data_IF_755281560391
#
_entry.id   IF_755281560391
#
_cell.length_a   1.000
_cell.length_b   1.000
_cell.length_c   1.000
_cell.angle_alpha   90.00
_cell.angle_beta   90.00
_cell.angle_gamma   90.00
#
_symmetry.space_group_name_H-M   'P 1'
#
loop_
_entity.id
_entity.type
_entity.pdbx_description
1 polymer ?
#
# COMPACT_ATOMS: atom_id res chain seq x y z
N UNK A 1 6.84 19.03 -8.90
CA UNK A 1 5.96 19.52 -7.46
C UNK A 1 4.76 18.90 -6.67
N UNK A 2 3.95 19.55 -7.80
CA UNK A 2 2.33 19.00 -7.30
C UNK A 2 2.39 17.45 -6.96
N UNK A 3 2.44 16.50 -7.71
CA UNK A 3 2.71 15.09 -7.70
C UNK A 3 3.40 14.79 -6.39
N UNK A 4 4.51 14.80 -6.23
CA UNK A 4 5.29 14.28 -5.35
C UNK A 4 4.81 14.94 -3.98
N UNK A 5 3.64 15.78 -3.40
CA UNK A 5 3.29 16.00 -2.36
C UNK A 5 2.13 14.59 -2.26
N UNK A 6 1.57 14.59 -3.37
CA UNK A 6 0.46 13.54 -2.96
C UNK A 6 0.66 11.99 -3.30
N UNK A 7 1.41 11.90 -3.66
CA UNK A 7 1.92 10.27 -4.13
C UNK A 7 3.12 9.68 -4.75
N UNK A 8 4.06 10.88 -5.23
CA UNK A 8 5.15 10.11 -6.12
C UNK A 8 6.31 10.53 -5.07
N UNK A 9 6.65 10.92 -3.63
CA UNK A 9 7.80 11.13 -3.30
C UNK A 9 7.44 10.04 -2.34
N UNK A 10 9.00 9.45 -1.69
CA UNK A 10 8.97 8.28 -0.23
C UNK A 10 8.15 8.39 1.14
N UNK A 11 8.34 9.89 1.43
CA UNK A 11 7.16 10.96 1.78
C UNK A 11 6.56 11.68 1.50
N UNK A 12 5.38 11.32 1.50
CA UNK A 12 3.92 11.82 0.69
C UNK A 12 2.66 11.73 1.88
N UNK A 13 1.64 12.77 1.22
CA UNK A 13 0.57 13.28 1.62
C UNK A 13 -0.49 11.97 2.31
N UNK A 14 -0.53 11.34 1.06
CA UNK A 14 -1.23 9.77 1.35
C UNK A 14 -0.56 8.79 2.01
N UNK A 15 0.62 8.41 2.09
CA UNK A 15 1.44 7.74 3.49
C UNK A 15 1.38 8.27 4.60
N UNK A 16 1.29 9.62 4.70
CA UNK A 16 1.18 10.51 5.74
C UNK A 16 -0.41 10.09 6.55
N UNK A 17 -1.33 10.53 5.80
CA UNK A 17 -2.53 10.06 6.21
C UNK A 17 -2.59 8.78 6.45
N UNK A 18 -2.60 7.37 5.71
CA UNK A 18 -2.85 6.15 5.70
C UNK A 18 -1.92 5.16 7.11
N UNK A 19 -0.84 6.28 7.73
CA UNK A 19 0.06 5.59 8.35
C UNK A 19 -0.79 5.52 9.71
N UNK A 20 -1.16 6.66 9.99
CA UNK A 20 -1.82 7.06 11.60
C UNK A 20 -3.07 6.99 11.29
N UNK A 21 -3.86 6.75 10.27
CA UNK A 21 -5.42 6.26 10.47
C UNK A 21 -5.21 4.58 10.37
N UNK A 22 -4.53 3.83 9.29
CA UNK A 22 -4.56 2.25 9.98
C UNK A 22 -4.48 2.08 11.34
N UNK A 23 -3.66 2.67 12.01
CA UNK A 23 -3.16 2.34 13.33
C UNK A 23 -3.88 2.63 14.07
N UNK A 24 -5.22 4.11 14.08
CA UNK A 24 -5.99 3.93 15.04
C UNK A 24 -6.70 2.77 14.62
N UNK A 25 -7.68 2.55 13.12
CA UNK A 25 -8.37 1.70 13.32
C UNK A 25 -8.17 0.22 13.68
N UNK A 26 -6.86 -0.41 13.54
CA UNK A 26 -6.63 -1.55 13.69
C UNK A 26 -6.17 -1.45 15.47
N UNK A 27 -6.12 -0.68 15.73
CA UNK A 27 -5.60 -0.45 17.25
C UNK A 27 -4.10 -0.95 17.74
N UNK A 28 -3.03 -0.49 16.81
CA UNK A 28 -1.85 -0.69 16.98
C UNK A 28 -0.94 0.78 16.99
N UNK A 29 0.09 0.26 17.62
CA UNK A 29 0.69 1.46 18.11
C UNK A 29 2.05 1.97 16.80
N UNK A 30 1.95 1.18 15.66
CA UNK A 30 3.66 0.86 15.20
C UNK A 30 3.50 1.66 13.91
N UNK A 31 2.34 2.40 13.49
CA UNK A 31 2.27 3.78 12.46
C UNK A 31 2.17 4.80 13.09
N UNK A 32 1.86 5.31 14.42
CA UNK A 32 2.63 6.54 15.09
C UNK A 32 3.55 6.76 14.89
N UNK A 33 4.10 8.34 14.73
CA UNK A 33 4.93 9.21 14.37
C UNK A 33 4.41 10.50 14.42
N UNK A 34 5.67 11.84 14.91
CA UNK A 34 5.36 12.83 14.84
C UNK A 34 5.08 13.73 13.85
N UNK A 35 3.94 13.78 12.86
CA UNK A 35 3.78 14.55 11.61
C UNK A 35 3.80 15.94 11.94
N UNK A 36 3.38 16.41 13.04
CA UNK A 36 4.08 18.11 12.99
C UNK A 36 5.86 18.73 12.97
N UNK A 37 6.25 17.37 13.48
CA UNK A 37 7.96 17.31 13.65
C UNK A 37 8.00 17.41 11.50
N UNK A 38 7.66 15.94 11.51
CA UNK A 38 7.90 15.93 9.73
C UNK A 38 7.39 16.95 8.83
N UNK A 39 6.68 17.47 8.87
CA UNK A 39 5.84 19.03 8.20
C UNK A 39 7.09 19.98 8.21
N UNK A 40 7.84 20.12 9.70
CA UNK A 40 8.36 21.48 9.70
C UNK A 40 10.06 21.25 9.19
N UNK A 41 10.43 19.85 8.92
CA UNK A 41 11.49 19.32 8.29
C UNK A 41 11.44 19.73 6.98
N UNK A 42 10.74 20.01 5.96
CA UNK A 42 10.36 20.20 4.63
C UNK A 42 10.34 21.41 4.08
N UNK A 43 11.29 21.48 3.10
CA UNK A 43 11.94 22.94 2.25
C UNK A 43 11.77 22.44 0.93
N UNK A 44 11.14 24.13 0.13
CA UNK A 44 11.53 24.10 -0.94
C UNK A 44 12.96 23.87 -1.25
N UNK A 45 13.44 23.76 -2.24
CA UNK A 45 14.57 24.11 -2.93
C UNK A 45 14.49 24.39 -4.37
N UNK A 46 14.92 25.20 -5.03
CA UNK A 46 15.28 25.60 -6.27
C UNK A 46 16.70 25.18 -6.83
N UNK A 47 16.48 24.32 -7.88
CA UNK A 47 17.56 23.68 -8.78
C UNK A 47 17.07 24.24 -10.21
N UNK A 48 17.96 25.06 -10.94
CA UNK A 48 17.59 25.77 -12.27
C UNK A 48 16.09 26.38 -11.99
N UNK A 49 15.67 25.61 -13.29
CA UNK A 49 13.98 26.13 -13.62
C UNK A 49 12.45 25.09 -12.74
N UNK A 50 13.81 24.29 -11.76
CA UNK A 50 12.97 23.81 -11.15
C UNK A 50 12.59 23.63 -9.28
N UNK A 51 11.24 23.50 -8.94
CA UNK A 51 11.39 23.46 -7.25
C UNK A 51 11.16 21.93 -6.96
N UNK A 52 11.80 21.50 -6.25
CA UNK A 52 12.01 20.53 -5.43
C UNK A 52 11.49 20.82 -4.06
N UNK A 53 10.95 19.96 -3.34
CA UNK A 53 10.32 19.40 -2.27
C UNK A 53 11.78 18.70 -1.57
N UNK A 54 12.56 19.02 -0.33
CA UNK A 54 13.99 18.64 -0.01
C UNK A 54 13.48 18.48 1.80
N UNK A 55 14.77 18.27 2.46
CA UNK A 55 14.37 17.71 4.57
C UNK A 55 15.44 18.79 4.85
N UNK A 56 15.11 19.81 5.61
CA UNK A 56 16.10 19.22 6.70
C UNK A 56 16.68 18.55 7.50
N UNK A 57 18.14 18.30 7.53
CA UNK A 57 19.12 17.65 8.25
C UNK A 57 18.40 17.57 9.75
N UNK A 58 18.42 18.58 10.04
CA UNK A 58 17.56 18.84 11.45
C UNK A 58 16.28 17.87 11.79
N UNK A 59 15.61 17.45 10.66
CA UNK A 59 14.33 16.67 10.54
C UNK A 59 15.03 15.39 10.45
N UNK A 60 16.06 14.77 10.41
CA UNK A 60 16.45 13.47 10.31
C UNK A 60 15.75 12.64 11.29
N UNK A 61 15.62 12.63 12.78
CA UNK A 61 15.17 11.79 13.39
C UNK A 61 13.51 11.74 12.93
N UNK A 62 12.75 12.91 13.00
CA UNK A 62 11.54 12.18 12.44
C UNK A 62 11.32 11.81 11.14
N UNK A 63 11.85 11.36 9.96
CA UNK A 63 12.23 10.96 9.12
C UNK A 63 12.13 9.76 9.44
N UNK A 64 13.49 9.14 9.99
CA UNK A 64 13.51 8.11 10.52
C UNK A 64 12.41 7.49 10.93
N UNK A 65 11.90 8.04 11.96
CA UNK A 65 10.54 7.65 12.86
C UNK A 65 9.48 7.57 11.82
N UNK A 66 9.34 8.33 10.70
CA UNK A 66 8.20 8.12 9.71
C UNK A 66 8.82 6.24 9.20
N UNK A 67 9.62 6.37 8.51
CA UNK A 67 10.49 5.65 8.05
C UNK A 67 9.82 4.05 9.40
N UNK A 68 10.53 3.92 10.63
CA UNK A 68 10.13 3.21 11.35
C UNK A 68 8.44 2.38 11.36
N UNK A 69 8.02 3.92 11.14
CA UNK A 69 5.93 3.76 11.61
C UNK A 69 5.41 3.09 10.18
N UNK A 70 6.26 3.20 9.73
CA UNK A 70 5.54 2.56 7.69
C UNK A 70 6.37 1.41 8.13
N UNK A 71 7.44 1.12 8.33
CA UNK A 71 7.92 0.18 8.48
C UNK A 71 7.38 -1.90 9.32
N UNK A 72 7.02 -0.94 10.24
CA UNK A 72 5.63 -1.70 11.55
C UNK A 72 4.64 -1.83 11.26
N UNK A 73 4.17 -1.21 10.12
CA UNK A 73 2.97 -1.30 9.61
C UNK A 73 2.88 -2.46 9.15
N UNK A 74 4.10 -2.24 7.87
CA UNK A 74 4.13 -3.31 7.02
C UNK A 74 4.36 -4.80 7.69
N UNK A 75 5.02 -4.85 8.50
CA UNK A 75 5.41 -6.39 9.48
C UNK A 75 4.45 -6.41 9.86
N UNK A 76 3.41 -5.59 10.87
CA UNK A 76 2.49 -6.32 12.02
C UNK A 76 0.91 -6.43 11.17
N UNK A 77 0.62 -5.32 10.43
CA UNK A 77 -0.74 -5.18 9.88
C UNK A 77 -0.98 -5.91 8.30
N UNK A 78 0.40 -5.08 7.10
CA UNK A 78 -0.18 -5.27 5.96
C UNK A 78 0.85 -6.80 5.58
N UNK A 79 1.33 -7.27 6.19
CA UNK A 79 2.03 -9.14 5.82
C UNK A 79 1.45 -9.82 7.04
N UNK A 80 0.75 -9.59 7.99
CA UNK A 80 0.18 -10.51 8.59
C UNK A 80 -0.13 -11.68 7.96
N UNK A 81 0.20 -12.73 8.65
CA UNK A 81 0.25 -14.18 8.09
C UNK A 81 -1.49 -14.83 7.76
N UNK A 82 -2.58 -14.16 8.23
CA UNK A 82 -3.57 -14.43 8.02
C UNK A 82 -4.05 -13.48 6.97
N UNK A 83 -3.72 -12.78 6.84
CA UNK A 83 -4.06 -11.31 5.68
C UNK A 83 -3.36 -11.75 4.31
N UNK A 84 -1.99 -12.53 4.45
CA UNK A 84 -1.68 -12.90 3.60
C UNK A 84 -2.18 -14.77 2.82
N UNK A 85 -2.35 -15.05 4.02
CA UNK A 85 -3.48 -16.58 3.42
C UNK A 85 -4.75 -16.07 2.95
N UNK A 86 -5.60 -15.15 2.92
CA UNK A 86 -6.57 -14.16 3.02
C UNK A 86 -6.46 -13.90 1.06
N UNK A 87 -5.48 -13.44 0.91
CA UNK A 87 -5.46 -12.92 -0.56
C UNK A 87 -4.66 -14.20 -1.17
N UNK A 88 -4.02 -14.70 -0.94
CA UNK A 88 -3.96 -16.00 -1.84
C UNK A 88 -4.94 -16.91 -1.92
N UNK A 89 -5.94 -17.24 -1.19
CA UNK A 89 -6.75 -17.71 -1.61
C UNK A 89 -8.10 -17.18 -2.30
N UNK A 90 -7.81 -15.66 -2.32
CA UNK A 90 -8.74 -15.04 -3.06
C UNK A 90 -8.32 -15.16 -4.46
N UNK A 91 -7.19 -14.84 -4.25
CA UNK A 91 -6.22 -14.77 -5.78
C UNK A 91 -6.03 -16.12 -6.75
N UNK A 92 -6.32 -17.49 -5.59
CA UNK A 92 -5.95 -18.87 -6.44
C UNK A 92 -7.47 -18.80 -6.87
N UNK A 93 -8.72 -18.22 -6.15
CA UNK A 93 -10.44 -18.37 -6.53
C UNK A 93 -10.53 -17.62 -7.70
N UNK A 94 -9.66 -16.09 -7.88
CA UNK A 94 -9.89 -15.94 -9.02
C UNK A 94 -9.33 -16.14 -10.09
N UNK A 95 -8.11 -17.05 -9.99
CA UNK A 95 -7.02 -17.09 -10.84
C UNK A 95 -7.81 -18.25 -12.44
N UNK A 96 -8.43 -18.89 -11.71
CA UNK A 96 -9.17 -20.39 -12.69
C UNK A 96 -10.22 -20.00 -13.40
N UNK A 97 -10.70 -18.74 -13.47
CA UNK A 97 -12.10 -17.79 -14.08
C UNK A 97 -11.77 -17.58 -15.64
N UNK A 98 -11.88 -17.70 -16.30
CA UNK A 98 -11.27 -17.74 -18.15
C UNK A 98 -12.96 -16.26 -18.54
N UNK A 99 -13.17 -15.37 -17.44
CA UNK A 99 -14.45 -14.96 -17.99
C UNK A 99 -15.09 -14.60 -16.73
N UNK A 100 -14.53 -13.09 -16.33
CA UNK A 100 -14.96 -12.17 -14.99
C UNK A 100 -15.12 -10.82 -15.51
N UNK A 101 -15.54 -10.67 -16.71
CA UNK A 101 -16.38 -9.49 -17.18
C UNK A 101 -17.22 -8.43 -16.10
N UNK A 102 -16.65 -7.63 -15.29
CA UNK A 102 -17.80 -7.78 -13.82
C UNK A 102 -18.25 -6.26 -14.57
N UNK A 103 -17.94 -5.72 -15.96
CA UNK A 103 -18.33 -4.20 -16.10
C UNK A 103 -18.56 -4.58 -17.19
N UNK A 104 -20.10 -4.56 -18.06
CA UNK A 104 -20.29 -4.14 -19.12
C UNK A 104 -20.57 -2.32 -19.66
N UNK A 105 -19.08 -2.11 -20.26
CA UNK A 105 -19.04 -1.29 -20.65
C UNK A 105 -19.98 -0.39 -21.47
N UNK A 106 -21.16 -1.08 -22.09
CA UNK A 106 -22.23 -0.44 -23.12
C UNK A 106 -23.03 -0.15 -22.46
N UNK A 107 -23.10 0.43 -21.46
CA UNK A 107 -24.45 1.30 -20.99
C UNK A 107 -24.69 2.83 -21.87
N UNK A 108 -25.78 3.17 -22.01
CA UNK A 108 -26.04 4.79 -22.51
C UNK A 108 -25.92 5.85 -21.24
N UNK A 109 -25.59 5.53 -20.83
CA UNK A 109 -25.64 6.29 -19.69
C UNK A 109 -24.35 7.22 -19.31
N UNK A 110 -24.24 7.73 -18.49
CA UNK A 110 -23.16 9.17 -18.51
C UNK A 110 -22.13 8.11 -17.56
N UNK A 111 -20.30 8.61 -18.01
CA UNK A 111 -19.88 7.43 -17.37
C UNK A 111 -19.51 8.00 -15.27
N UNK A 112 -19.81 9.06 -14.96
CA UNK A 112 -20.30 9.22 -13.54
C UNK A 112 -21.13 8.37 -13.15
N UNK A 113 -22.58 8.32 -13.81
CA UNK A 113 -23.59 7.50 -13.34
C UNK A 113 -23.00 5.73 -13.65
N UNK A 114 -22.34 5.02 -14.54
CA UNK A 114 -21.55 3.79 -14.65
C UNK A 114 -21.35 3.65 -13.43
N UNK A 115 -20.08 4.92 -13.28
CA UNK A 115 -19.16 4.81 -11.93
C UNK A 115 -19.47 4.58 -10.56
N UNK A 116 -20.74 5.64 -10.24
CA UNK A 116 -21.91 5.45 -9.26
C UNK A 116 -22.48 4.06 -8.95
N UNK A 117 -22.80 3.51 -10.17
CA UNK A 117 -23.76 2.36 -10.13
C UNK A 117 -23.15 1.60 -9.76
N UNK A 118 -21.34 1.09 -10.20
CA UNK A 118 -20.69 0.16 -10.46
C UNK A 118 -20.05 -0.07 -8.69
N UNK A 119 -19.78 1.13 -7.74
CA UNK A 119 -19.40 1.42 -6.85
C UNK A 119 -20.57 1.13 -5.88
N UNK A 120 -22.01 1.13 -5.79
CA UNK A 120 -23.03 0.82 -5.08
C UNK A 120 -23.54 -0.49 -5.28
N UNK A 121 -23.09 -1.25 -6.15
CA UNK A 121 -23.70 -2.64 -6.97
C UNK A 121 -22.57 -3.68 -6.11
N UNK A 122 -21.15 -3.09 -5.85
CA UNK A 122 -20.26 -3.93 -5.73
C UNK A 122 -19.47 -3.63 -4.13
N UNK A 123 -20.12 -3.83 -3.28
CA UNK A 123 -19.59 -3.53 -2.01
C UNK A 123 -18.57 -4.87 -2.05
N UNK A 124 -17.33 -4.91 -0.79
CA UNK A 124 -16.57 -6.26 -1.02
C UNK A 124 -17.61 -7.12 -0.25
N UNK A 125 -18.28 -7.07 0.64
CA UNK A 125 -19.58 -8.32 1.01
C UNK A 125 -20.29 -8.75 -0.02
N UNK A 126 -20.73 -8.51 -0.72
CA UNK A 126 -21.40 -9.25 -2.09
C UNK A 126 -20.65 -9.59 -2.86
N UNK A 127 -19.71 -8.70 -3.47
CA UNK A 127 -18.77 -9.12 -3.76
C UNK A 127 -18.37 -10.83 -3.52
N UNK A 128 -17.86 -11.08 -2.51
CA UNK A 128 -17.28 -12.23 -1.65
C UNK A 128 -18.46 -12.92 -1.89
N UNK A 129 -19.06 -12.54 -1.08
CA UNK A 129 -20.75 -13.73 -0.54
C UNK A 129 -21.39 -13.88 -1.93
N UNK A 130 -22.13 -12.61 -2.58
CA UNK A 130 -22.79 -13.49 -3.65
C UNK A 130 -22.48 -12.89 -5.20
N UNK A 131 -21.45 -12.08 -5.57
CA UNK A 131 -20.93 -12.40 -6.38
C UNK A 131 -19.92 -13.48 -7.21
N UNK A 132 -19.29 -13.91 -6.51
CA UNK A 132 -18.00 -14.73 -6.60
C UNK A 132 -18.47 -16.06 -6.45
N UNK A 133 -19.43 -15.97 -5.25
CA UNK A 133 -20.13 -17.56 -5.19
C UNK A 133 -21.20 -17.94 -5.85
N UNK A 134 -21.51 -16.84 -6.97
CA UNK A 134 -22.49 -17.70 -8.18
C UNK A 134 -21.64 -17.77 -9.26
N UNK A 135 -20.56 -17.14 -9.89
CA UNK A 135 -19.72 -16.83 -10.52
C UNK A 135 -18.89 -17.86 -10.82
N UNK A 136 -18.03 -18.48 -9.43
CA UNK A 136 -17.01 -19.34 -9.28
C UNK A 136 -17.83 -20.78 -9.44
N UNK A 137 -17.20 -21.62 -9.85
CA UNK A 137 -17.07 -22.87 -9.78
C UNK A 137 -16.31 -23.83 -9.05
N UNK A 138 -16.64 -25.43 -9.21
CA UNK A 138 -15.65 -26.19 -8.63
C UNK A 138 -14.82 -25.85 -7.53
N UNK A 139 -13.70 -26.52 -7.66
CA UNK A 139 -12.44 -25.87 -6.47
C UNK A 139 -12.83 -24.60 -6.32
N UNK A 140 -12.49 -23.47 -6.95
CA UNK A 140 -12.83 -21.96 -6.62
C UNK A 140 -13.83 -22.14 -6.10
N UNK A 141 -14.62 -22.26 -5.97
CA UNK A 141 -15.72 -22.05 -5.16
C UNK A 141 -16.20 -22.56 -3.86
N UNK A 142 -15.79 -23.82 -3.25
CA UNK A 142 -14.92 -24.17 -2.07
C UNK A 142 -14.14 -23.51 -1.47
N UNK A 143 -13.10 -22.32 -2.15
CA UNK A 143 -11.63 -21.75 -1.39
C UNK A 143 -12.96 -20.56 -1.54
N UNK A 144 -14.13 -19.68 -1.77
CA UNK A 144 -14.90 -18.64 -1.16
C UNK A 144 -15.57 -19.16 0.18
N UNK A 145 -15.87 -20.28 -0.42
CA UNK A 145 -16.86 -20.85 0.98
C UNK A 145 -15.77 -20.89 2.24
N UNK A 146 -14.64 -21.29 2.12
CA UNK A 146 -13.62 -21.50 2.99
C UNK A 146 -12.87 -20.08 4.08
N UNK A 147 -13.22 -18.76 2.73
CA UNK A 147 -12.59 -17.60 3.38
C UNK A 147 -13.74 -17.18 4.10
N UNK A 148 -15.22 -17.24 3.57
CA UNK A 148 -16.10 -17.08 4.42
C UNK A 148 -16.39 -17.42 6.12
N UNK A 149 -16.23 -18.91 5.45
CA UNK A 149 -16.84 -19.67 7.45
C UNK A 149 -15.28 -19.14 7.98
N UNK A 150 -14.45 -18.53 7.65
CA UNK A 150 -12.98 -18.47 7.97
C UNK A 150 -11.92 -19.81 8.61
N UNK A 151 -12.50 -20.33 7.40
CA UNK A 151 -11.31 -21.86 6.78
C UNK A 151 -10.26 -21.76 6.24
N UNK A 152 -9.22 -20.70 7.20
CA UNK A 152 -8.10 -20.00 6.43
C UNK A 152 -7.00 -20.92 6.60
N UNK A 153 -6.27 -21.36 5.69
CA UNK A 153 -5.04 -22.04 5.51
C UNK A 153 -4.19 -21.29 5.97
N UNK A 154 -3.30 -22.13 6.85
CA UNK A 154 -2.18 -22.09 7.64
C UNK A 154 -0.92 -21.88 6.90
N UNK A 155 -0.07 -21.18 7.52
CA UNK A 155 1.34 -20.62 7.34
C UNK A 155 1.92 -21.73 7.83
N UNK A 156 2.69 -22.83 6.62
CA UNK A 156 3.38 -24.14 7.20
C UNK A 156 4.84 -23.41 7.06
N UNK A 157 5.31 -22.36 6.07
CA UNK A 157 6.91 -22.43 6.31
C UNK A 157 7.06 -20.48 5.89
N UNK A 158 7.88 -19.80 6.38
CA UNK A 158 7.99 -18.48 6.30
C UNK A 158 10.01 -18.16 6.33
N UNK A 159 10.38 -18.07 5.24
CA UNK A 159 11.61 -17.63 4.84
C UNK A 159 12.24 -15.75 5.04
N UNK A 160 12.96 -15.29 6.22
CA UNK A 160 12.96 -14.07 6.17
C UNK A 160 14.07 -13.74 5.62
N UNK A 161 14.72 -12.77 4.25
CA UNK A 161 15.52 -12.54 4.08
C UNK A 161 16.00 -11.36 4.09
N UNK A 162 17.44 -11.62 4.86
CA UNK A 162 18.02 -10.19 5.10
C UNK A 162 18.75 -9.96 4.14
N UNK A 163 18.67 -8.22 3.67
CA UNK A 163 19.45 -7.86 2.74
C UNK A 163 20.69 -7.58 3.22
N UNK A 164 22.09 -7.93 3.26
CA UNK A 164 22.86 -7.66 4.25
C UNK A 164 23.46 -6.44 3.26
N UNK A 165 23.74 -5.67 4.58
CA UNK A 165 24.22 -4.08 3.74
C UNK A 165 25.60 -3.82 2.87
N UNK A 166 25.90 -4.91 2.54
CA UNK A 166 27.13 -4.97 1.79
C UNK A 166 27.18 -4.59 0.03
N UNK A 167 25.77 -4.57 -0.43
CA UNK A 167 25.54 -4.08 -1.79
C UNK A 167 25.41 -2.50 -2.04
N UNK A 168 25.15 -1.26 -1.04
CA UNK A 168 25.43 -0.34 -1.26
C UNK A 168 26.73 0.13 -1.42
N UNK A 169 28.09 0.10 -2.29
CA UNK A 169 28.68 0.80 -2.42
C UNK A 169 28.39 2.04 -2.29
N UNK A 170 28.86 3.01 -1.71
CA UNK A 170 28.73 4.71 -1.16
C UNK A 170 29.43 4.91 -2.85
N UNK A 171 28.64 5.29 -3.72
CA UNK A 171 29.36 6.29 -4.53
C UNK A 171 30.00 7.43 -3.72
N UNK A 172 31.09 7.24 -3.71
CA UNK A 172 31.82 8.76 -3.15
C UNK A 172 32.42 9.18 -4.42
N UNK A 173 31.57 9.89 -4.65
CA UNK A 173 31.67 11.43 -5.87
C UNK A 173 32.84 12.05 -5.52
N UNK A 174 34.29 11.77 -5.10
CA UNK A 174 35.23 12.76 -5.08
C UNK A 174 35.42 13.03 -6.32
N UNK A 175 35.17 14.30 -6.64
CA UNK A 175 36.01 15.25 -7.27
C UNK A 175 35.67 16.64 -7.31
N UNK A 176 34.97 17.69 -6.52
CA UNK A 176 35.08 18.94 -6.32
C UNK A 176 36.35 19.40 -5.80
N UNK A 177 37.70 19.55 -7.09
CA UNK A 177 38.37 20.12 -6.61
C UNK A 177 38.22 21.80 -6.53
N UNK A 178 38.04 21.78 -5.11
CA UNK A 178 38.35 23.20 -4.60
C UNK A 178 40.16 23.89 -5.58
N UNK A 179 39.28 24.76 -6.14
CA UNK A 179 40.73 25.68 -6.27
C UNK A 179 40.39 27.08 -6.11
N UNK A 180 40.60 27.63 -5.23
CA UNK A 180 40.94 29.16 -5.02
C UNK A 180 39.44 30.12 -5.58
#
# INVERSE_FOLDING_TARGET
MLGSIISSSPIDADRMDYLLRDSYFSGVKYGIYDYGRLLMSFIPVKDENNVYLAYKESGMDSILEFANARSGLYSQVYFHKTNRALSAMLNKACSDSDTVNVISLDSSDTIIDIMKNFYRNNPDKKFLEHTLKNVLNGPSKEIINDIVNRNVWKKIYEKNTHFLMLDFQIIHSKNTKRNI
#
